data_IF_867775260901
#
_entry.id   IF_867775260901
#
_cell.length_a   1.000
_cell.length_b   1.000
_cell.length_c   1.000
_cell.angle_alpha   90.00
_cell.angle_beta   90.00
_cell.angle_gamma   90.00
#
_symmetry.space_group_name_H-M   'P 1'
#
loop_
_entity.id
_entity.type
_entity.pdbx_description
1 polymer ?
#
# COMPACT_ATOMS: atom_id res chain seq x y z
N UNK A 1 -8.72 -12.78 -7.41
CA UNK A 1 -7.82 -12.92 -6.39
C UNK A 1 -7.62 -11.23 -7.24
N UNK A 2 -6.97 -11.00 -8.35
CA UNK A 2 -6.47 -10.02 -8.86
C UNK A 2 -7.12 -9.45 -10.50
N UNK A 3 -7.38 -7.89 -10.39
CA UNK A 3 -8.15 -7.62 -11.43
C UNK A 3 -6.74 -7.38 -12.62
N UNK A 4 -5.66 -6.80 -11.96
CA UNK A 4 -4.60 -5.92 -12.26
C UNK A 4 -3.44 -6.50 -11.54
N UNK A 5 -2.13 -6.76 -12.51
CA UNK A 5 -0.88 -6.86 -11.99
C UNK A 5 0.06 -5.88 -12.38
N UNK A 6 0.72 -4.99 -11.90
CA UNK A 6 1.43 -4.08 -12.28
C UNK A 6 3.15 -4.36 -11.45
N UNK A 7 4.29 -4.62 -11.90
CA UNK A 7 5.39 -4.64 -11.58
C UNK A 7 6.34 -3.10 -11.90
N UNK A 8 7.13 -3.35 -11.83
CA UNK A 8 8.13 -2.16 -11.67
C UNK A 8 8.73 -2.46 -13.21
N UNK A 9 8.66 -1.69 -14.16
CA UNK A 9 9.19 -2.28 -15.73
C UNK A 9 11.00 -1.88 -16.13
N UNK A 10 11.24 -1.16 -15.77
CA UNK A 10 12.97 -1.17 -15.38
C UNK A 10 13.91 -1.32 -14.04
N UNK A 11 14.95 -1.77 -14.47
CA UNK A 11 16.22 -1.47 -13.41
C UNK A 11 16.57 -0.22 -13.23
N UNK A 12 16.23 1.24 -14.17
CA UNK A 12 16.83 2.32 -14.41
C UNK A 12 16.02 3.19 -13.13
N UNK A 13 14.78 2.97 -12.51
CA UNK A 13 14.45 3.08 -11.21
C UNK A 13 13.10 4.27 -11.50
N UNK A 14 11.78 3.53 -12.31
CA UNK A 14 10.30 4.04 -12.12
C UNK A 14 10.03 3.28 -10.82
N UNK A 15 9.89 3.96 -9.82
CA UNK A 15 9.21 3.75 -8.48
C UNK A 15 7.82 3.43 -8.64
N UNK A 16 7.55 2.41 -7.08
CA UNK A 16 6.20 1.86 -7.35
C UNK A 16 4.86 3.05 -7.08
N UNK A 17 5.36 4.39 -6.35
CA UNK A 17 4.55 5.42 -6.57
C UNK A 17 4.82 5.97 -7.93
N UNK A 18 5.50 5.96 -9.02
CA UNK A 18 4.93 6.48 -10.34
C UNK A 18 4.21 5.24 -11.05
N UNK A 19 4.46 4.30 -11.09
CA UNK A 19 3.20 3.14 -11.51
C UNK A 19 2.06 3.28 -10.91
N UNK A 20 1.88 3.34 -9.69
CA UNK A 20 0.49 3.33 -9.07
C UNK A 20 -0.05 5.09 -9.54
N UNK A 21 0.63 6.31 -9.49
CA UNK A 21 -0.49 7.54 -9.71
C UNK A 21 -0.01 7.09 -11.19
N UNK A 22 0.12 6.93 -12.29
CA UNK A 22 -0.35 6.14 -13.91
C UNK A 22 -1.29 4.80 -13.65
N UNK A 23 -1.53 4.46 -12.96
CA UNK A 23 -2.82 3.61 -12.70
C UNK A 23 -3.93 4.38 -12.70
N UNK A 24 -3.91 5.18 -10.90
CA UNK A 24 -4.88 5.56 -10.71
C UNK A 24 -5.37 6.83 -11.35
N UNK A 25 -4.44 7.70 -11.98
CA UNK A 25 -4.80 8.75 -12.95
C UNK A 25 -5.89 8.21 -14.16
N UNK A 26 -6.00 6.83 -14.33
CA UNK A 26 -6.60 6.55 -15.75
C UNK A 26 -7.95 5.45 -15.40
N UNK A 27 -8.31 5.71 -13.52
CA UNK A 27 -9.29 5.14 -13.05
C UNK A 27 -10.13 6.42 -12.73
N UNK A 28 -11.45 5.90 -12.62
CA UNK A 28 -12.40 7.05 -11.53
C UNK A 28 -12.89 6.57 -10.94
N UNK A 29 -11.79 6.14 -9.91
CA UNK A 29 -12.27 5.63 -8.62
C UNK A 29 -12.17 7.15 -7.65
N UNK A 30 -13.06 7.04 -6.67
CA UNK A 30 -12.76 7.77 -5.26
C UNK A 30 -11.40 7.37 -4.28
N UNK A 31 -10.39 7.93 -4.28
CA UNK A 31 -9.16 7.61 -3.37
C UNK A 31 -9.27 7.44 -2.23
N UNK A 32 -10.26 8.07 -1.69
CA UNK A 32 -10.93 7.74 0.09
C UNK A 32 -11.59 6.32 -0.06
N UNK A 33 -11.68 5.60 -1.09
CA UNK A 33 -12.23 4.29 -1.05
C UNK A 33 -11.20 3.18 -0.73
N UNK A 34 -9.76 3.81 -1.48
CA UNK A 34 -8.33 3.13 -1.89
C UNK A 34 -7.95 2.62 -0.41
N UNK A 35 -7.59 1.45 -0.55
CA UNK A 35 -6.19 0.97 0.93
C UNK A 35 -5.47 0.06 -0.08
N UNK A 36 -3.99 0.61 0.41
CA UNK A 36 -2.76 -0.10 0.06
C UNK A 36 -2.86 -0.54 1.11
N UNK A 37 -1.99 -2.10 0.99
CA UNK A 37 -1.91 -3.65 1.86
C UNK A 37 -0.08 -3.34 1.38
N UNK A 38 0.56 -3.38 2.67
CA UNK A 38 1.82 -3.89 2.13
C UNK A 38 2.97 -4.03 3.86
N UNK A 39 4.37 -4.41 3.64
CA UNK A 39 4.78 -4.66 4.77
C UNK A 39 6.29 -3.69 5.05
N UNK A 40 5.82 -2.76 4.64
CA UNK A 40 7.16 -1.87 4.24
C UNK A 40 6.98 -0.63 4.46
N UNK A 41 7.52 0.82 5.08
CA UNK A 41 7.09 2.28 5.52
C UNK A 41 6.96 2.85 3.85
N UNK A 42 7.69 1.87 2.76
CA UNK A 42 7.81 2.25 1.60
C UNK A 42 6.32 2.19 1.09
N UNK A 43 5.51 1.12 1.48
CA UNK A 43 4.47 0.99 1.20
C UNK A 43 3.13 2.30 1.08
N UNK A 44 3.53 2.39 2.63
CA UNK A 44 2.88 3.57 3.22
C UNK A 44 2.95 4.58 2.69
N UNK A 45 4.66 5.14 2.01
CA UNK A 45 4.82 6.64 1.10
C UNK A 45 4.09 6.44 0.35
N UNK A 46 4.07 4.68 -0.46
CA UNK A 46 3.02 5.12 -2.16
C UNK A 46 1.75 5.64 -1.64
N UNK A 47 0.93 4.77 -0.40
CA UNK A 47 -0.47 5.05 -0.92
C UNK A 47 -0.48 6.41 0.16
N UNK A 48 0.18 7.50 0.65
CA UNK A 48 0.09 8.48 0.61
C UNK A 48 -0.03 9.60 -0.50
N UNK A 49 1.21 9.02 -1.25
CA UNK A 49 1.46 9.88 -2.30
C UNK A 49 0.38 9.82 -3.77
N UNK A 50 -0.39 8.57 -3.13
CA UNK A 50 -1.59 8.72 -4.20
C UNK A 50 -2.93 9.49 -3.66
N UNK A 51 -2.86 9.60 -2.13
CA UNK A 51 -3.70 10.07 -1.48
C UNK A 51 -4.88 8.84 -0.94
N UNK A 52 -4.51 7.62 -0.97
CA UNK A 52 -5.09 6.53 -0.25
C UNK A 52 -5.02 6.02 1.37
N UNK A 53 -5.28 5.37 1.77
CA UNK A 53 -5.34 4.47 3.43
C UNK A 53 -4.23 3.66 3.14
N UNK A 54 -3.45 3.70 4.11
CA UNK A 54 -2.54 2.54 4.27
C UNK A 54 -2.64 2.01 5.26
N UNK A 55 -2.50 0.08 5.39
CA UNK A 55 -2.51 -1.17 5.99
C UNK A 55 -1.08 -2.01 5.96
N UNK A 56 -0.92 -1.74 7.23
CA UNK A 56 0.85 -2.07 7.18
C UNK A 56 0.95 -3.35 7.84
N UNK A 57 1.53 -4.35 7.05
CA UNK A 57 1.09 -6.11 7.95
C UNK A 57 2.66 -6.62 8.77
N UNK A 58 2.50 -6.59 9.77
CA UNK A 58 4.12 -6.75 10.85
C UNK A 58 4.36 -8.46 10.92
N UNK A 59 4.38 -9.17 9.54
CA UNK A 59 5.02 -10.27 9.24
C UNK A 59 5.52 -10.32 7.88
N UNK A 60 6.31 -9.12 7.35
CA UNK A 60 6.96 -9.30 6.19
C UNK A 60 8.06 -8.22 6.55
N UNK A 61 8.67 -7.32 5.70
CA UNK A 61 10.32 -7.61 5.74
C UNK A 61 10.24 -5.84 6.13
N UNK A 62 9.52 -5.60 7.38
CA UNK A 62 9.68 -4.76 8.05
C UNK A 62 9.20 -5.46 9.84
N UNK A 63 10.72 -4.58 10.85
CA UNK A 63 9.56 -5.16 12.12
C UNK A 63 8.67 -4.38 12.37
N UNK A 64 7.53 -4.81 13.72
CA UNK A 64 6.46 -3.57 13.88
C UNK A 64 6.68 -2.95 14.84
N UNK A 65 7.79 -2.57 15.51
CA UNK A 65 8.12 -1.16 15.86
C UNK A 65 8.29 -0.40 15.02
N UNK A 66 9.11 -0.79 13.54
CA UNK A 66 9.48 0.24 12.13
C UNK A 66 7.82 0.83 11.65
N UNK A 67 7.37 -0.34 11.51
CA UNK A 67 5.63 0.17 10.91
C UNK A 67 5.06 0.93 11.75
N UNK A 68 5.20 1.26 13.27
CA UNK A 68 4.64 1.89 13.91
C UNK A 68 5.03 3.56 13.84
N UNK A 69 6.45 3.54 13.15
CA UNK A 69 6.39 5.07 12.75
C UNK A 69 6.02 5.38 11.97
N UNK A 70 5.10 5.13 10.74
CA UNK A 70 3.98 5.15 10.13
C UNK A 70 3.39 6.26 10.12
N UNK A 71 2.54 7.17 9.62
CA UNK A 71 2.22 8.23 9.80
C UNK A 71 0.79 8.06 8.92
N UNK A 72 -0.76 8.00 10.08
CA UNK A 72 -1.77 7.87 8.91
C UNK A 72 -1.90 6.09 8.48
N UNK A 73 -1.38 5.11 8.97
CA UNK A 73 -1.44 4.22 8.54
C UNK A 73 -1.97 3.05 9.69
N UNK A 74 -2.51 1.92 9.31
CA UNK A 74 -2.99 0.66 10.74
C UNK A 74 -1.88 -0.68 10.63
N UNK A 75 -1.46 -0.52 11.47
CA UNK A 75 -0.92 -1.53 11.74
C UNK A 75 -1.38 -3.08 12.23
N UNK A 76 -1.08 -3.66 11.29
CA UNK A 76 -1.85 -5.69 11.99
C UNK A 76 -0.58 -6.69 12.10
N UNK A 77 -0.78 -7.66 13.15
CA UNK A 77 0.09 -8.40 13.14
C UNK A 77 0.15 -9.03 11.52
N UNK A 78 -1.33 -9.56 11.22
CA UNK A 78 -1.61 -10.86 10.44
C UNK A 78 -2.21 -10.41 9.21
N UNK A 79 -2.58 -10.98 8.22
CA UNK A 79 -3.22 -10.82 6.73
C UNK A 79 -4.19 -11.11 7.38
N UNK A 80 -4.83 -12.17 8.20
CA UNK A 80 -6.00 -12.40 8.46
C UNK A 80 -7.15 -11.70 9.54
N UNK A 81 -5.82 -10.50 10.53
CA UNK A 81 -6.92 -9.33 10.74
C UNK A 81 -7.68 -8.27 9.75
N UNK A 82 -7.33 -8.72 8.73
CA UNK A 82 -7.90 -7.75 7.37
C UNK A 82 -9.48 -8.12 7.04
N UNK A 83 -9.68 -9.43 7.80
CA UNK A 83 -10.96 -10.01 7.20
C UNK A 83 -11.87 -9.04 8.49
N UNK A 84 -11.23 -8.73 9.10
CA UNK A 84 -12.35 -8.26 10.31
C UNK A 84 -12.66 -5.90 9.76
N UNK A 85 -11.96 -6.01 8.60
CA UNK A 85 -11.71 -4.51 8.59
C UNK A 85 -12.62 -4.36 7.01
N UNK A 86 -11.83 -5.70 6.04
CA UNK A 86 -12.66 -5.24 4.58
C UNK A 86 -13.89 -5.81 4.39
N UNK A 87 -14.54 -6.84 5.54
CA UNK A 87 -15.28 -7.32 4.92
C UNK A 87 -16.73 -6.65 6.15
#
# INVERSE_FOLDING_TARGET
>A
FFDRIIGVKDIYGRSKIAEAKEYFSKQNQDLREVVFVGDTLHDNEVAKEIGGASILIARGHQSKERLLKAKNALVLGTLKELETILI
#
